data_IF_639633822821
#
_entry.id   IF_639633822821
#
_cell.length_a   1.000
_cell.length_b   1.000
_cell.length_c   1.000
_cell.angle_alpha   90.00
_cell.angle_beta   90.00
_cell.angle_gamma   90.00
#
_symmetry.space_group_name_H-M   'P 1'
#
loop_
_entity.id
_entity.type
_entity.pdbx_description
1 polymer ?
#
# COMPACT_ATOMS: atom_id res chain seq x y z
N UNK A 1 55.02 47.34 -28.93
CA UNK A 1 54.37 45.45 -28.41
C UNK A 1 53.08 46.05 -27.32
N UNK A 2 52.23 47.00 -27.09
CA UNK A 2 50.95 46.29 -27.48
C UNK A 2 51.11 44.63 -26.73
N UNK A 3 50.12 44.36 -25.67
CA UNK A 3 48.82 44.19 -25.69
C UNK A 3 48.49 44.17 -23.95
N UNK A 4 47.54 44.61 -23.51
CA UNK A 4 47.07 44.38 -22.68
C UNK A 4 46.40 43.08 -22.18
N UNK A 5 47.05 42.40 -20.80
CA UNK A 5 45.34 41.53 -20.37
C UNK A 5 45.31 41.34 -19.04
N UNK A 6 44.76 42.78 -18.17
CA UNK A 6 44.54 42.59 -16.85
C UNK A 6 42.99 41.97 -17.16
N UNK A 7 42.40 40.92 -17.58
CA UNK A 7 41.65 40.21 -17.78
C UNK A 7 41.46 38.66 -17.34
N UNK A 8 42.25 37.96 -17.25
CA UNK A 8 42.15 36.98 -16.85
C UNK A 8 42.52 36.70 -14.96
N UNK A 9 41.58 37.52 -14.41
CA UNK A 9 40.93 37.26 -12.35
C UNK A 9 40.73 35.72 -12.53
N UNK A 10 41.48 34.71 -12.95
CA UNK A 10 40.86 33.12 -12.64
C UNK A 10 41.13 32.85 -11.41
N UNK A 11 40.22 33.44 -10.30
CA UNK A 11 40.13 32.75 -9.01
C UNK A 11 38.84 32.97 -8.56
N UNK A 12 37.99 32.18 -9.34
CA UNK A 12 37.27 30.99 -8.21
C UNK A 12 36.47 31.53 -7.09
N UNK A 13 35.19 32.65 -8.08
CA UNK A 13 34.00 33.06 -7.01
C UNK A 13 32.77 32.12 -7.52
N UNK A 14 32.88 31.23 -8.20
CA UNK A 14 32.28 30.24 -8.49
C UNK A 14 31.83 29.00 -7.70
N UNK A 15 31.28 28.62 -6.89
CA UNK A 15 31.27 26.72 -6.39
C UNK A 15 32.27 26.65 -4.78
N UNK A 16 31.97 27.54 -4.30
CA UNK A 16 32.19 27.53 -2.63
C UNK A 16 30.75 27.01 -2.05
N UNK A 17 29.75 26.64 -2.27
CA UNK A 17 28.54 25.92 -2.16
C UNK A 17 28.75 25.17 -0.80
N UNK A 18 29.16 25.38 0.37
CA UNK A 18 28.78 24.42 0.99
C UNK A 18 27.57 24.22 1.36
N UNK A 19 26.75 23.38 0.25
CA UNK A 19 25.42 22.91 0.48
C UNK A 19 25.83 21.23 0.13
N UNK A 20 26.54 20.95 1.70
CA UNK A 20 26.84 19.64 2.10
C UNK A 20 25.06 18.97 2.04
N UNK A 21 24.57 18.90 1.30
CA UNK A 21 23.35 18.23 1.59
C UNK A 21 23.52 16.63 1.25
N UNK A 22 23.66 16.45 2.71
CA UNK A 22 24.35 14.43 2.42
C UNK A 22 22.59 14.17 2.53
N UNK A 23 22.43 14.28 1.48
CA UNK A 23 21.11 13.41 0.68
C UNK A 23 21.54 12.04 0.76
N UNK A 24 22.29 11.20 1.28
CA UNK A 24 22.25 9.65 1.36
C UNK A 24 21.37 9.19 2.08
N UNK A 25 19.80 8.43 1.79
CA UNK A 25 19.97 7.28 1.45
C UNK A 25 18.61 7.48 0.67
N UNK A 26 18.95 7.01 -1.02
CA UNK A 26 17.91 6.36 -1.58
C UNK A 26 17.71 4.80 -1.18
N UNK A 27 16.88 4.87 0.00
CA UNK A 27 15.97 3.30 0.22
C UNK A 27 15.90 2.59 -1.04
N UNK A 28 16.87 1.33 -1.14
CA UNK A 28 16.86 0.75 -1.75
C UNK A 28 15.34 -0.52 -2.08
N UNK A 29 14.82 -0.61 -3.09
CA UNK A 29 13.58 -0.80 -3.04
C UNK A 29 14.12 -2.23 -3.62
N UNK A 30 14.52 -2.97 -2.46
CA UNK A 30 14.04 -4.40 -2.66
C UNK A 30 15.07 -5.67 -2.14
N UNK A 31 14.75 -5.79 -0.23
CA UNK A 31 14.39 -7.15 0.09
C UNK A 31 13.52 -6.69 1.34
N UNK A 32 12.34 -7.46 1.25
CA UNK A 32 11.04 -7.38 2.31
C UNK A 32 11.75 -8.09 3.10
N UNK A 33 12.69 -7.87 4.11
CA UNK A 33 12.83 -8.30 5.48
C UNK A 33 13.83 -7.69 6.49
N UNK A 34 14.95 -7.15 5.13
CA UNK A 34 16.06 -6.78 6.42
C UNK A 34 16.13 -4.80 6.49
N UNK A 35 15.41 -5.27 7.72
CA UNK A 35 15.17 -3.54 8.94
C UNK A 35 15.71 -3.92 9.41
N UNK A 36 15.71 -2.56 10.20
CA UNK A 36 15.98 -2.25 11.87
C UNK A 36 15.63 -3.29 12.76
N UNK A 37 14.27 -3.58 12.29
CA UNK A 37 13.54 -4.57 13.28
C UNK A 37 13.63 -6.22 12.73
N UNK A 38 14.43 -6.21 12.19
CA UNK A 38 14.61 -7.34 10.99
C UNK A 38 15.00 -8.74 12.31
N UNK A 39 16.08 -8.49 13.24
CA UNK A 39 16.65 -9.67 14.53
C UNK A 39 15.55 -9.60 15.46
N UNK A 40 14.64 -8.48 15.31
CA UNK A 40 13.83 -8.26 16.31
C UNK A 40 12.61 -9.38 16.45
N UNK A 41 11.99 -9.56 14.97
CA UNK A 41 11.18 -9.74 14.67
C UNK A 41 11.04 -11.39 14.66
N UNK A 42 12.81 -11.98 14.60
CA UNK A 42 12.95 -13.17 14.54
C UNK A 42 13.16 -13.39 15.75
N UNK A 43 13.56 -13.02 16.74
CA UNK A 43 13.99 -13.18 17.96
C UNK A 43 12.59 -13.37 18.85
N UNK A 44 11.56 -12.41 18.36
CA UNK A 44 10.47 -11.90 19.40
C UNK A 44 9.50 -12.88 18.74
N UNK A 45 9.46 -12.97 17.17
CA UNK A 45 8.17 -13.43 16.81
C UNK A 45 8.34 -14.16 15.56
N UNK A 46 9.08 -15.45 15.85
CA UNK A 46 9.64 -16.41 14.71
C UNK A 46 8.69 -17.47 15.03
N UNK A 47 7.78 -17.65 15.45
CA UNK A 47 6.81 -18.42 15.80
C UNK A 47 5.51 -18.54 15.09
N UNK A 48 5.18 -17.01 14.70
CA UNK A 48 4.38 -16.91 14.08
C UNK A 48 4.32 -16.66 12.42
N UNK A 49 2.78 -17.94 11.67
CA UNK A 49 3.06 -17.64 10.01
C UNK A 49 3.22 -16.28 9.89
N UNK A 50 3.84 -15.72 8.80
CA UNK A 50 3.48 -14.89 8.13
C UNK A 50 1.77 -14.77 7.84
N UNK A 51 1.42 -13.65 7.19
CA UNK A 51 0.29 -12.94 6.52
C UNK A 51 -0.98 -12.77 7.63
N UNK A 52 -1.80 -11.95 6.96
CA UNK A 52 -2.51 -10.97 8.03
C UNK A 52 -2.32 -10.35 8.83
N UNK A 53 -1.07 -9.52 8.87
CA UNK A 53 -0.82 -8.77 10.00
C UNK A 53 -0.28 -9.56 11.49
N UNK A 54 -0.25 -10.56 11.18
CA UNK A 54 0.06 -11.58 12.81
C UNK A 54 1.41 -10.61 13.07
N UNK A 55 2.21 -11.14 12.44
CA UNK A 55 3.96 -10.35 12.66
C UNK A 55 4.16 -9.02 13.44
N UNK A 56 3.22 -8.24 12.57
CA UNK A 56 2.93 -6.65 13.32
C UNK A 56 2.01 -6.29 14.51
N UNK A 57 1.18 -7.06 14.62
CA UNK A 57 0.61 -7.46 16.22
C UNK A 57 1.64 -7.86 16.96
N UNK A 58 2.02 -8.76 16.93
CA UNK A 58 3.05 -9.25 17.58
C UNK A 58 4.13 -8.41 18.14
N UNK A 59 5.19 -7.40 16.87
CA UNK A 59 5.65 -6.56 17.27
C UNK A 59 4.98 -5.15 17.96
N UNK A 60 3.80 -5.58 18.24
CA UNK A 60 2.90 -4.16 18.59
C UNK A 60 3.31 -4.33 20.22
N UNK A 61 3.25 -5.27 20.91
CA UNK A 61 3.05 -6.56 22.08
C UNK A 61 4.63 -6.04 22.45
N UNK A 62 5.49 -6.29 21.69
CA UNK A 62 6.58 -6.23 22.27
C UNK A 62 7.46 -5.16 21.79
N UNK A 63 6.93 -4.14 21.56
CA UNK A 63 7.30 -2.83 21.26
C UNK A 63 8.71 -2.52 22.42
N UNK A 64 8.23 -2.47 23.41
CA UNK A 64 9.11 -1.80 24.45
C UNK A 64 10.35 -2.86 24.39
N UNK A 65 10.34 -3.90 24.01
CA UNK A 65 11.60 -4.98 24.12
C UNK A 65 12.50 -5.50 22.74
N UNK A 66 12.10 -4.55 22.04
CA UNK A 66 13.09 -4.19 20.44
C UNK A 66 13.87 -3.60 20.69
N UNK A 67 14.94 -4.08 19.45
CA UNK A 67 16.25 -3.02 19.67
C UNK A 67 15.96 -1.48 19.44
N UNK A 68 16.37 -0.26 20.00
CA UNK A 68 17.11 0.92 19.82
C UNK A 68 16.63 1.43 18.51
N UNK A 69 17.26 0.27 17.38
CA UNK A 69 17.48 0.84 16.72
C UNK A 69 15.63 0.58 15.69
N UNK A 70 14.94 -0.77 16.11
CA UNK A 70 13.38 -0.83 15.36
C UNK A 70 12.87 0.44 16.07
N UNK A 71 12.87 0.83 17.72
CA UNK A 71 12.09 1.35 18.23
C UNK A 71 12.34 2.47 17.22
N UNK A 72 13.21 3.17 17.40
CA UNK A 72 13.65 4.20 16.10
C UNK A 72 12.81 4.54 14.65
N UNK A 73 12.72 3.52 14.08
CA UNK A 73 11.91 2.85 13.03
C UNK A 73 10.57 3.04 13.29
N UNK A 74 10.18 2.83 14.35
CA UNK A 74 8.87 2.34 14.48
C UNK A 74 8.24 3.74 14.93
N UNK A 75 8.79 4.63 15.89
CA UNK A 75 8.59 6.37 16.09
C UNK A 75 8.47 6.93 14.39
N UNK A 76 9.56 6.57 14.23
CA UNK A 76 9.22 7.41 12.79
C UNK A 76 8.00 7.32 11.61
N UNK A 77 8.11 6.06 11.75
CA UNK A 77 6.87 5.45 10.80
C UNK A 77 5.91 5.95 11.40
N UNK A 78 5.31 6.41 12.70
CA UNK A 78 4.39 6.85 13.47
C UNK A 78 4.13 8.30 13.41
N UNK A 79 5.29 9.02 13.40
CA UNK A 79 5.05 10.33 12.86
C UNK A 79 4.89 10.84 11.65
N UNK A 80 5.10 9.58 10.40
CA UNK A 80 5.09 9.56 9.03
C UNK A 80 3.08 9.06 8.82
N UNK A 81 2.62 8.18 9.64
CA UNK A 81 1.36 8.60 9.67
C UNK A 81 0.54 9.46 10.37
N UNK A 82 0.75 10.05 11.35
CA UNK A 82 0.35 11.16 11.94
C UNK A 82 0.53 12.46 11.02
N UNK A 83 1.46 12.48 10.33
CA UNK A 83 1.50 13.48 8.98
C UNK A 83 0.53 13.10 7.50
N UNK A 84 0.34 11.62 7.58
CA UNK A 84 -0.72 11.51 6.41
C UNK A 84 -0.04 10.77 4.92
N UNK A 85 1.49 10.71 5.12
CA UNK A 85 2.37 10.55 4.19
C UNK A 85 2.29 9.36 3.75
N UNK A 86 1.57 8.28 4.27
CA UNK A 86 1.54 6.77 3.65
C UNK A 86 0.36 6.54 2.66
N UNK A 87 0.02 7.21 1.97
CA UNK A 87 -1.12 7.24 1.39
C UNK A 87 -0.58 7.28 -0.56
N UNK A 88 0.27 6.45 -0.96
CA UNK A 88 0.00 6.34 -2.34
C UNK A 88 0.57 4.80 -2.57
N UNK A 89 -0.68 3.94 -2.46
CA UNK A 89 -1.32 2.64 -2.99
C UNK A 89 -2.58 2.50 -2.70
N UNK A 90 -3.23 3.19 -2.30
CA UNK A 90 -4.76 2.89 -3.01
C UNK A 90 -6.10 3.93 -1.87
N UNK A 91 -6.21 4.72 -2.79
CA UNK A 91 -7.68 4.87 -2.94
C UNK A 91 -8.43 6.71 -2.67
N UNK A 92 -9.20 7.11 -3.76
CA UNK A 92 -10.07 8.26 -3.18
C UNK A 92 -10.66 7.92 -2.37
N UNK A 93 -10.23 8.74 -0.75
CA UNK A 93 -10.86 8.85 -0.08
C UNK A 93 -11.22 10.21 0.33
N UNK A 94 -12.57 10.51 0.22
CA UNK A 94 -12.17 12.38 0.02
C UNK A 94 -12.24 12.42 1.38
N UNK A 95 -11.55 13.93 1.78
CA UNK A 95 -11.74 14.41 2.70
C UNK A 95 -12.59 15.25 3.68
N UNK A 96 -13.13 13.85 4.55
CA UNK A 96 -13.91 14.47 5.35
C UNK A 96 -13.75 14.09 6.86
N UNK A 97 -13.31 14.50 7.85
CA UNK A 97 -13.49 14.14 9.39
C UNK A 97 -12.87 13.51 10.09
N UNK A 98 -11.79 13.91 10.54
CA UNK A 98 -10.77 12.69 11.68
C UNK A 98 -11.42 12.95 12.78
N UNK A 99 -13.04 12.39 12.98
CA UNK A 99 -13.41 12.32 14.36
C UNK A 99 -14.48 11.20 14.14
N UNK A 100 -14.04 9.87 13.99
CA UNK A 100 -14.45 8.05 14.56
C UNK A 100 -13.69 7.32 13.75
N UNK A 101 -12.33 7.67 14.18
CA UNK A 101 -11.11 6.96 13.57
C UNK A 101 -11.62 5.11 14.07
N UNK A 102 -12.44 4.87 14.62
CA UNK A 102 -12.49 3.77 15.34
C UNK A 102 -13.02 2.32 14.71
N UNK A 103 -14.18 2.94 13.44
CA UNK A 103 -15.22 2.39 12.78
C UNK A 103 -14.94 2.27 11.52
N UNK A 104 -13.64 2.23 11.15
CA UNK A 104 -13.39 2.47 9.12
C UNK A 104 -12.51 1.40 9.04
N UNK A 105 -12.78 0.35 9.27
CA UNK A 105 -11.86 -0.76 8.81
C UNK A 105 -11.13 -1.47 9.48
N UNK A 106 -10.94 -2.16 10.30
CA UNK A 106 -9.65 -2.93 11.63
C UNK A 106 -8.57 -3.58 10.20
N UNK A 107 -8.02 -4.94 10.47
CA UNK A 107 -6.85 -5.45 9.80
C UNK A 107 -7.58 -6.74 8.70
N UNK A 108 -8.09 -6.16 7.87
CA UNK A 108 -9.10 -6.91 6.74
C UNK A 108 -9.86 -6.38 6.05
N UNK A 109 -9.61 -4.89 5.28
CA UNK A 109 -10.62 -4.65 4.51
C UNK A 109 -10.55 -5.08 3.19
N UNK A 110 -11.31 -6.47 2.59
CA UNK A 110 -12.47 -6.47 1.80
C UNK A 110 -13.26 -5.58 1.25
N UNK A 111 -13.36 -5.33 0.95
CA UNK A 111 -14.88 -3.97 0.58
C UNK A 111 -15.71 -5.45 0.09
N UNK A 112 -17.07 -5.44 1.11
CA UNK A 112 -17.44 -6.90 1.70
C UNK A 112 -17.81 -7.20 0.40
N UNK A 113 -18.02 -8.71 0.50
CA UNK A 113 -18.87 -9.55 0.09
C UNK A 113 -19.99 -9.69 -0.81
N UNK A 114 -20.54 -8.23 -0.22
CA UNK A 114 -21.95 -7.83 -0.61
C UNK A 114 -21.89 -7.16 -2.05
N UNK A 115 -22.55 -7.84 -3.01
CA UNK A 115 -22.62 -7.13 -4.36
C UNK A 115 -23.48 -8.00 -5.38
N UNK A 116 -23.37 -8.23 -6.20
CA UNK A 116 -24.21 -9.14 -7.23
C UNK A 116 -23.25 -10.45 -7.48
N UNK A 117 -22.38 -10.84 -6.57
CA UNK A 117 -21.69 -12.04 -6.95
C UNK A 117 -21.98 -12.76 -5.37
N UNK A 118 -22.69 -12.13 -4.08
CA UNK A 118 -22.90 -12.31 -3.35
C UNK A 118 -23.36 -14.01 -3.12
N UNK A 119 -24.66 -14.07 -3.54
CA UNK A 119 -25.36 -15.36 -3.49
C UNK A 119 -24.64 -16.58 -4.46
N UNK A 120 -23.82 -16.25 -5.21
CA UNK A 120 -22.56 -17.20 -6.13
C UNK A 120 -21.54 -17.38 -5.39
N UNK A 121 -21.15 -16.40 -4.63
CA UNK A 121 -19.99 -16.90 -3.56
C UNK A 121 -20.55 -17.94 -2.58
N UNK A 122 -21.37 -17.55 -2.01
CA UNK A 122 -22.10 -18.18 -0.77
C UNK A 122 -22.74 -19.55 -1.07
N UNK A 123 -22.99 -19.93 -2.51
CA UNK A 123 -23.48 -21.13 -2.77
C UNK A 123 -22.24 -22.06 -3.76
N UNK A 124 -21.36 -21.42 -4.09
CA UNK A 124 -20.24 -21.97 -5.23
C UNK A 124 -19.13 -21.89 -4.13
N UNK A 125 -18.63 -21.73 -3.43
CA UNK A 125 -17.38 -21.10 -2.91
C UNK A 125 -17.30 -21.05 -1.42
N UNK A 126 -18.83 -21.47 -0.83
CA UNK A 126 -18.86 -21.30 0.68
C UNK A 126 -17.86 -22.49 1.75
N UNK A 127 -17.44 -22.85 1.21
CA UNK A 127 -16.66 -23.89 1.85
C UNK A 127 -14.60 -23.23 1.55
N UNK A 128 -14.82 -22.61 0.91
CA UNK A 128 -13.38 -21.95 0.12
C UNK A 128 -12.92 -21.08 1.24
N UNK A 129 -11.94 -21.98 2.02
CA UNK A 129 -10.99 -21.04 3.36
C UNK A 129 -10.50 -19.32 2.59
N UNK A 130 -10.61 -18.50 3.31
CA UNK A 130 -10.25 -17.19 2.94
C UNK A 130 -8.87 -17.27 3.15
N UNK A 131 -8.40 -16.22 1.97
CA UNK A 131 -6.61 -16.08 1.82
C UNK A 131 -5.91 -16.64 0.27
N UNK A 132 -5.15 -16.07 0.18
CA UNK A 132 -4.04 -17.01 -1.38
C UNK A 132 -4.60 -16.68 -2.30
N UNK A 133 -5.89 -16.07 -2.24
CA UNK A 133 -5.85 -16.39 -3.87
C UNK A 133 -7.69 -17.33 -4.09
N UNK A 134 -7.71 -17.51 -3.12
CA UNK A 134 -8.64 -19.38 -3.61
C UNK A 134 -9.90 -18.99 -3.39
N UNK A 135 -10.84 -18.12 -3.08
CA UNK A 135 -11.58 -17.65 -3.65
C UNK A 135 -11.89 -17.19 -4.89
N UNK A 136 -10.78 -16.08 -5.50
CA UNK A 136 -10.99 -15.92 -6.68
C UNK A 136 -10.53 -17.29 -7.91
N UNK A 137 -9.71 -18.53 -7.32
CA UNK A 137 -9.64 -19.29 -8.08
C UNK A 137 -10.75 -20.55 -8.35
N UNK A 138 -11.83 -20.64 -7.30
CA UNK A 138 -12.89 -20.82 -6.92
C UNK A 138 -14.47 -20.46 -8.33
N UNK A 139 -13.71 -18.56 -8.01
CA UNK A 139 -14.92 -18.25 -8.88
C UNK A 139 -14.64 -18.56 -10.36
N UNK A 140 -13.45 -18.56 -10.84
CA UNK A 140 -12.86 -18.88 -12.12
C UNK A 140 -13.73 -20.29 -12.41
N UNK A 141 -13.22 -21.10 -11.96
CA UNK A 141 -13.57 -22.32 -11.95
C UNK A 141 -15.25 -22.91 -12.35
N UNK A 142 -15.98 -22.02 -11.40
CA UNK A 142 -17.86 -21.19 -11.46
C UNK A 142 -17.97 -20.66 -12.27
N UNK A 143 -17.47 -20.09 -13.30
CA UNK A 143 -17.77 -18.77 -14.25
C UNK A 143 -18.69 -19.05 -15.10
N UNK A 144 -19.09 -20.24 -15.14
CA UNK A 144 -19.95 -20.03 -15.97
C UNK A 144 -21.19 -20.50 -15.26
N UNK A 145 -21.23 -21.29 -14.01
CA UNK A 145 -22.55 -21.40 -13.18
C UNK A 145 -22.86 -20.22 -12.22
N UNK A 146 -22.43 -18.89 -12.59
CA UNK A 146 -22.86 -17.63 -11.77
C UNK A 146 -23.63 -17.37 -12.46
N UNK A 147 -24.55 -16.33 -11.83
CA UNK A 147 -25.85 -15.58 -11.95
C UNK A 147 -25.14 -14.35 -13.19
N UNK A 148 -26.28 -14.11 -13.87
CA UNK A 148 -26.12 -13.21 -14.94
C UNK A 148 -25.56 -11.45 -14.19
N UNK A 149 -25.94 -11.50 -13.20
CA UNK A 149 -25.52 -10.06 -12.55
C UNK A 149 -23.92 -10.32 -12.04
N UNK A 150 -23.86 -10.94 -11.49
CA UNK A 150 -22.50 -11.82 -11.14
C UNK A 150 -21.49 -11.53 -12.12
N UNK A 151 -21.75 -12.15 -13.44
CA UNK A 151 -21.52 -12.64 -15.01
C UNK A 151 -21.05 -11.09 -15.43
N UNK A 152 -21.87 -10.20 -15.16
CA UNK A 152 -21.88 -8.84 -16.18
C UNK A 152 -20.65 -8.03 -14.67
N UNK A 153 -20.75 -8.30 -13.50
CA UNK A 153 -20.24 -7.01 -12.61
C UNK A 153 -18.34 -8.23 -12.83
N UNK A 154 -18.56 -9.10 -13.28
CA UNK A 154 -16.82 -9.83 -13.43
C UNK A 154 -16.75 -9.21 -14.75
N UNK A 155 -17.33 -9.14 -15.85
CA UNK A 155 -16.75 -8.62 -16.99
C UNK A 155 -16.47 -6.83 -16.49
N UNK A 156 -17.30 -5.98 -16.50
CA UNK A 156 -16.72 -4.70 -16.26
C UNK A 156 -15.13 -4.81 -15.31
N UNK A 157 -15.06 -5.82 -13.92
CA UNK A 157 -13.84 -5.72 -13.48
C UNK A 157 -13.02 -6.43 -14.38
N UNK A 158 -12.86 -7.26 -15.73
CA UNK A 158 -11.96 -7.40 -16.39
C UNK A 158 -11.38 -6.29 -17.24
N UNK A 159 -12.98 -5.45 -17.71
CA UNK A 159 -12.42 -4.28 -18.75
C UNK A 159 -11.42 -3.49 -17.89
N UNK A 160 -11.65 -3.25 -16.62
CA UNK A 160 -11.51 -1.96 -15.43
C UNK A 160 -9.81 -2.26 -15.42
N UNK A 161 -9.76 -3.62 -15.41
CA UNK A 161 -8.18 -4.22 -15.20
C UNK A 161 -7.49 -3.84 -16.46
N UNK A 162 -7.63 -4.08 -17.55
CA UNK A 162 -7.39 -4.24 -19.34
C UNK A 162 -7.20 -2.35 -19.46
N UNK A 163 -8.18 -1.42 -18.82
CA UNK A 163 -7.55 0.00 -19.28
C UNK A 163 -6.67 0.20 -18.33
N UNK A 164 -6.18 -0.57 -16.58
CA UNK A 164 -5.48 0.05 -15.83
C UNK A 164 -3.77 -0.91 -16.93
N UNK A 165 -4.09 -2.01 -17.18
CA UNK A 165 -3.16 -2.30 -17.82
C UNK A 165 -2.56 -1.50 -18.97
N UNK A 166 -2.93 -1.00 -19.52
CA UNK A 166 -2.76 -0.41 -20.63
C UNK A 166 -2.34 1.22 -20.11
N UNK A 167 -2.35 1.74 -18.97
CA UNK A 167 -2.08 3.15 -18.45
C UNK A 167 -3.12 4.06 -18.79
N UNK A 168 -4.51 3.46 -19.04
CA UNK A 168 -5.20 4.31 -19.37
C UNK A 168 -5.90 4.79 -18.41
N UNK A 169 -6.02 5.99 -17.89
CA UNK A 169 -6.12 6.76 -16.45
C UNK A 169 -7.30 7.77 -17.21
N UNK A 170 -8.47 6.50 -17.06
CA UNK A 170 -9.55 6.91 -17.51
C UNK A 170 -10.57 8.03 -16.59
N UNK A 171 -10.86 9.17 -17.22
CA UNK A 171 -11.94 10.26 -16.68
C UNK A 171 -12.60 9.13 -15.80
N UNK A 172 -12.91 9.12 -13.94
CA UNK A 172 -13.49 8.22 -13.29
C UNK A 172 -15.14 8.71 -13.66
N UNK A 173 -16.04 7.88 -14.45
CA UNK A 173 -17.17 8.62 -14.78
C UNK A 173 -17.77 7.61 -13.51
N UNK A 174 -18.72 8.75 -12.94
CA UNK A 174 -19.45 8.70 -11.50
C UNK A 174 -20.85 7.60 -12.24
N UNK A 175 -20.66 6.20 -12.08
CA UNK A 175 -21.77 5.68 -11.45
C UNK A 175 -21.72 5.34 -10.39
N UNK A 176 -22.66 6.04 -9.56
CA UNK A 176 -23.26 5.58 -8.40
C UNK A 176 -24.28 4.10 -9.06
N UNK A 177 -24.04 3.06 -8.45
CA UNK A 177 -25.13 2.00 -8.78
C UNK A 177 -26.60 2.10 -8.04
N UNK A 178 -27.83 1.76 -8.34
CA UNK A 178 -29.18 1.85 -8.07
C UNK A 178 -28.99 1.02 -6.89
N UNK A 179 -29.20 1.56 -5.94
CA UNK A 179 -28.96 0.51 -4.93
C UNK A 179 -29.51 0.83 -3.26
N UNK A 180 -29.85 2.04 -3.02
CA UNK A 180 -30.17 2.86 -1.93
C UNK A 180 -31.86 3.76 -1.96
N UNK A 181 -32.71 2.84 -1.61
CA UNK A 181 -33.89 2.99 -1.20
C UNK A 181 -34.24 3.15 0.54
#
# INVERSE_FOLDING_TARGET
>A
MRILPLLVAGLILIVSSPNLALGEDRGDRGERHEGPCHDDVKRLCGGIDPGSGRIRDCMREHRDSVSDACKAMMREREERRDRGDDDDRGDRGERFGRENRDDRGGPGGRGGREGPCHDDIKRLCGDVEPGSGRMRDCMREHKDSLSGACKEKMREREERRDRRDRGDRGEHDDRGGPGGR
#
